data_IF_675854942073
#
_entry.id   IF_675854942073
#
_cell.length_a   1.000
_cell.length_b   1.000
_cell.length_c   1.000
_cell.angle_alpha   90.00
_cell.angle_beta   90.00
_cell.angle_gamma   90.00
#
_symmetry.space_group_name_H-M   'P 1'
#
loop_
_entity.id
_entity.type
_entity.pdbx_description
1 polymer ?
#
# COMPACT_ATOMS: atom_id res chain seq x y z
N UNK A 1 -81.26 -23.75 -23.08
CA UNK A 1 -80.89 -22.78 -24.48
C UNK A 1 -79.14 -22.89 -24.75
N UNK A 2 -79.33 -23.08 -26.29
CA UNK A 2 -77.95 -23.18 -26.71
C UNK A 2 -76.47 -24.12 -26.19
N UNK A 3 -76.16 -24.61 -27.00
CA UNK A 3 -76.24 -25.25 -28.81
C UNK A 3 -74.64 -26.13 -29.04
N UNK A 4 -75.19 -27.64 -29.08
CA UNK A 4 -74.04 -28.71 -29.92
C UNK A 4 -72.81 -28.53 -29.87
N UNK A 5 -72.07 -29.56 -29.64
CA UNK A 5 -72.00 -30.63 -29.83
C UNK A 5 -71.46 -31.35 -31.72
N UNK A 6 -70.18 -31.84 -31.40
CA UNK A 6 -69.59 -32.50 -32.31
C UNK A 6 -67.97 -31.79 -32.49
N UNK A 7 -66.81 -32.83 -33.13
CA UNK A 7 -66.61 -34.53 -33.17
C UNK A 7 -65.12 -34.59 -34.13
N UNK A 8 -64.71 -35.73 -34.23
CA UNK A 8 -63.57 -36.49 -34.88
C UNK A 8 -62.59 -36.05 -35.23
N UNK A 9 -61.02 -36.77 -35.02
CA UNK A 9 -60.85 -37.58 -35.79
C UNK A 9 -60.26 -36.78 -36.85
N UNK A 10 -59.10 -37.46 -38.01
CA UNK A 10 -58.00 -38.11 -37.99
C UNK A 10 -56.86 -37.54 -39.07
N UNK A 11 -55.54 -38.72 -39.25
CA UNK A 11 -54.68 -38.66 -40.11
C UNK A 11 -54.07 -38.20 -40.55
N UNK A 12 -52.61 -37.28 -41.00
CA UNK A 12 -51.33 -39.05 -41.71
C UNK A 12 -50.04 -37.88 -42.11
N UNK A 13 -49.06 -38.59 -41.66
CA UNK A 13 -47.37 -39.03 -42.26
C UNK A 13 -46.90 -37.73 -43.21
N UNK A 14 -45.48 -37.99 -42.74
CA UNK A 14 -44.30 -37.93 -43.97
C UNK A 14 -44.05 -36.37 -43.70
N UNK A 15 -42.70 -36.24 -43.50
CA UNK A 15 -41.31 -36.86 -44.63
C UNK A 15 -40.14 -36.72 -43.59
N UNK A 16 -39.40 -37.75 -43.65
CA UNK A 16 -37.95 -37.46 -43.19
C UNK A 16 -36.82 -37.24 -44.23
N UNK A 17 -35.60 -36.24 -43.72
CA UNK A 17 -34.33 -36.90 -44.25
C UNK A 17 -33.86 -35.90 -45.26
N UNK A 18 -33.38 -34.88 -44.37
CA UNK A 18 -31.95 -33.82 -44.84
C UNK A 18 -31.35 -33.20 -44.12
N UNK A 19 -30.26 -33.27 -43.13
CA UNK A 19 -29.03 -32.31 -42.75
C UNK A 19 -27.85 -33.07 -41.60
N UNK A 20 -27.46 -34.25 -41.91
CA UNK A 20 -26.76 -34.52 -41.27
C UNK A 20 -24.99 -34.74 -41.72
N UNK A 21 -24.87 -33.77 -42.49
CA UNK A 21 -23.63 -33.52 -43.37
C UNK A 21 -23.18 -32.35 -43.17
N UNK A 22 -23.21 -31.53 -42.28
CA UNK A 22 -22.37 -30.34 -42.23
C UNK A 22 -21.76 -29.79 -40.54
N UNK A 23 -21.43 -30.80 -39.90
CA UNK A 23 -20.96 -30.72 -38.58
C UNK A 23 -19.50 -31.62 -38.87
N UNK A 24 -19.07 -32.50 -39.82
CA UNK A 24 -17.32 -32.87 -39.65
C UNK A 24 -16.83 -31.83 -40.10
N UNK A 25 -17.09 -31.64 -40.97
CA UNK A 25 -16.14 -30.60 -42.05
C UNK A 25 -15.49 -29.31 -41.10
N UNK A 26 -15.70 -28.53 -40.24
CA UNK A 26 -15.42 -28.03 -39.20
C UNK A 26 -14.59 -27.78 -38.21
N UNK A 27 -14.99 -29.55 -37.76
CA UNK A 27 -13.93 -30.26 -36.56
C UNK A 27 -12.50 -30.30 -37.48
N UNK A 28 -12.27 -30.48 -38.24
CA UNK A 28 -10.74 -31.00 -38.91
C UNK A 28 -10.09 -29.93 -39.34
N UNK A 29 -10.12 -28.44 -39.85
CA UNK A 29 -9.69 -27.42 -39.73
C UNK A 29 -8.84 -26.59 -38.28
N UNK A 30 -9.97 -27.04 -37.60
CA UNK A 30 -9.18 -26.64 -35.97
C UNK A 30 -7.97 -27.43 -35.65
N UNK A 31 -8.20 -28.83 -35.46
CA UNK A 31 -7.18 -29.58 -35.31
C UNK A 31 -5.73 -29.30 -35.60
N UNK A 32 -5.80 -28.66 -37.32
CA UNK A 32 -4.29 -28.81 -37.99
C UNK A 32 -3.62 -27.21 -37.59
N UNK A 33 -4.93 -26.31 -37.00
CA UNK A 33 -4.14 -25.12 -37.30
C UNK A 33 -3.35 -24.77 -35.24
N UNK A 34 -3.77 -26.33 -34.68
CA UNK A 34 -3.08 -25.92 -33.12
C UNK A 34 -1.87 -26.71 -33.59
N UNK A 35 -1.68 -28.08 -34.16
CA UNK A 35 -0.29 -28.61 -34.08
C UNK A 35 1.04 -28.24 -34.87
N UNK A 36 0.56 -27.12 -36.32
CA UNK A 36 1.91 -26.20 -36.44
C UNK A 36 2.07 -24.87 -35.76
N UNK A 37 1.33 -24.40 -34.37
CA UNK A 37 1.97 -23.44 -33.46
C UNK A 37 2.67 -24.53 -32.59
N UNK A 38 2.44 -25.82 -32.08
CA UNK A 38 3.05 -25.95 -31.07
C UNK A 38 4.56 -26.56 -31.85
N UNK A 39 4.81 -26.63 -33.04
CA UNK A 39 6.27 -27.10 -33.24
C UNK A 39 7.34 -26.32 -33.40
N UNK A 40 6.53 -24.62 -33.62
CA UNK A 40 7.27 -23.42 -33.59
C UNK A 40 7.91 -23.11 -31.76
N UNK A 41 6.99 -23.57 -31.59
CA UNK A 41 7.63 -22.74 -29.63
C UNK A 41 8.63 -24.10 -29.57
N UNK A 42 8.78 -25.65 -29.77
CA UNK A 42 10.09 -25.96 -28.68
C UNK A 42 11.20 -25.86 -29.96
N UNK A 43 11.31 -25.01 -31.11
CA UNK A 43 12.87 -25.27 -31.46
C UNK A 43 13.80 -23.74 -30.91
N UNK A 44 13.23 -22.79 -30.18
CA UNK A 44 13.58 -21.47 -29.32
C UNK A 44 14.42 -21.43 -28.65
N UNK A 45 14.13 -22.74 -28.07
CA UNK A 45 15.23 -23.52 -26.38
C UNK A 45 16.19 -24.73 -26.69
N UNK A 46 16.15 -24.64 -28.21
CA UNK A 46 17.63 -25.38 -27.85
C UNK A 46 19.05 -24.29 -28.35
N UNK A 47 19.68 -23.86 -27.71
CA UNK A 47 20.83 -23.24 -28.72
C UNK A 47 21.07 -22.38 -27.63
N UNK A 48 21.69 -22.24 -26.55
CA UNK A 48 22.78 -22.34 -25.42
C UNK A 48 23.11 -22.40 -24.11
N UNK A 49 23.53 -23.50 -24.38
CA UNK A 49 24.19 -24.69 -22.84
C UNK A 49 25.42 -25.05 -23.47
N UNK A 50 26.19 -24.95 -23.47
CA UNK A 50 27.61 -25.54 -22.59
C UNK A 50 28.85 -25.34 -23.72
N UNK A 51 29.74 -25.08 -23.11
CA UNK A 51 31.26 -25.25 -22.33
C UNK A 51 31.84 -24.03 -21.90
N UNK A 52 32.76 -23.89 -20.71
CA UNK A 52 33.03 -25.28 -19.91
C UNK A 52 33.93 -24.84 -18.62
N UNK A 53 33.73 -25.06 -17.66
CA UNK A 53 34.57 -25.08 -16.10
C UNK A 53 36.20 -24.35 -16.35
N UNK A 54 36.69 -23.92 -15.71
CA UNK A 54 38.05 -23.92 -14.68
C UNK A 54 38.16 -22.85 -13.72
N UNK A 55 38.74 -23.25 -12.84
CA UNK A 55 38.68 -22.71 -11.39
C UNK A 55 39.66 -21.38 -11.13
N UNK A 56 39.66 -20.60 -10.68
CA UNK A 56 40.69 -19.69 -9.62
C UNK A 56 39.81 -19.36 -8.27
N UNK A 57 40.31 -19.61 -7.24
CA UNK A 57 40.00 -18.65 -5.86
C UNK A 57 39.94 -17.49 -5.89
N UNK A 58 39.69 -16.67 -5.30
CA UNK A 58 40.45 -15.14 -4.81
C UNK A 58 38.72 -14.08 -4.20
N UNK A 59 39.13 -14.63 -3.09
CA UNK A 59 38.44 -13.96 -1.58
C UNK A 59 38.92 -11.88 -1.98
N UNK A 60 37.83 -11.68 -1.83
CA UNK A 60 37.54 -10.12 -1.28
C UNK A 60 36.41 -9.43 -1.57
N UNK A 61 35.73 -9.54 -0.44
CA UNK A 61 34.89 -8.61 0.10
C UNK A 61 34.64 -7.27 -0.69
N UNK A 62 34.19 -6.75 -1.67
CA UNK A 62 33.81 -5.16 -1.50
C UNK A 62 32.32 -5.24 -1.06
N UNK A 63 32.16 -4.36 -0.41
CA UNK A 63 30.95 -3.74 0.38
C UNK A 63 29.90 -3.15 -1.09
N UNK A 64 29.10 -3.61 -1.27
CA UNK A 64 28.24 -2.68 -2.10
C UNK A 64 27.84 -1.45 -1.58
N UNK A 65 28.66 -0.39 -1.84
CA UNK A 65 27.72 0.94 -1.62
C UNK A 65 26.63 1.38 -1.80
N UNK A 66 25.45 1.40 -1.41
CA UNK A 66 24.29 1.14 -1.73
C UNK A 66 24.00 2.89 -2.57
N UNK A 67 23.83 2.75 -4.53
CA UNK A 67 23.42 3.79 -4.83
C UNK A 67 22.05 5.24 -3.89
N UNK A 68 23.06 6.55 -3.74
CA UNK A 68 23.05 7.34 -3.11
C UNK A 68 21.38 7.90 -3.59
N UNK A 69 20.19 8.18 -2.90
CA UNK A 69 19.02 8.23 -3.63
C UNK A 69 18.89 9.73 -4.85
N UNK A 70 18.07 9.51 -5.53
CA UNK A 70 17.81 10.91 -6.28
C UNK A 70 17.69 12.18 -5.28
N UNK A 71 18.79 13.38 -6.00
CA UNK A 71 18.43 14.35 -5.48
C UNK A 71 17.65 14.90 -4.97
N UNK A 72 16.98 14.96 -3.67
CA UNK A 72 15.61 15.67 -3.01
C UNK A 72 14.99 16.78 -3.22
N UNK A 73 16.31 17.86 -3.98
CA UNK A 73 16.04 19.22 -3.99
C UNK A 73 14.92 20.29 -4.73
N UNK A 74 14.06 19.35 -5.65
CA UNK A 74 13.37 19.55 -6.81
C UNK A 74 12.04 19.83 -6.02
N UNK A 75 12.05 19.22 -4.68
CA UNK A 75 10.62 19.26 -3.92
C UNK A 75 10.74 19.64 -2.01
N UNK A 76 11.35 20.94 -2.43
CA UNK A 76 11.41 21.21 -0.85
C UNK A 76 10.26 21.87 0.38
N UNK A 77 10.64 21.22 1.34
CA UNK A 77 9.36 21.93 2.44
C UNK A 77 8.96 23.68 1.73
N UNK A 78 7.77 23.83 1.86
CA UNK A 78 7.69 25.19 2.20
C UNK A 78 7.43 25.92 0.37
N UNK A 79 7.62 25.45 -0.82
CA UNK A 79 7.34 25.53 -2.13
C UNK A 79 5.87 25.46 -2.14
N UNK A 80 5.25 26.45 -2.72
CA UNK A 80 4.32 26.92 -2.95
C UNK A 80 3.89 26.79 -3.99
N UNK A 81 3.02 25.78 -4.51
CA UNK A 81 2.49 25.77 -6.10
C UNK A 81 1.64 26.50 -6.11
N UNK A 82 1.36 27.66 -7.52
CA UNK A 82 0.55 28.16 -7.75
C UNK A 82 0.32 27.79 -9.04
N UNK A 83 -0.83 26.98 -8.81
CA UNK A 83 -1.39 26.71 -10.19
C UNK A 83 -2.40 27.28 -10.69
N UNK A 84 -2.33 27.28 -11.96
CA UNK A 84 -3.37 28.25 -12.97
C UNK A 84 -4.56 28.09 -13.04
N UNK A 85 -5.16 28.58 -12.33
CA UNK A 85 -6.98 28.11 -12.14
C UNK A 85 -7.47 28.94 -10.87
N UNK A 86 -8.09 29.93 -11.45
CA UNK A 86 -8.66 30.98 -10.99
C UNK A 86 -9.69 30.53 -9.53
N UNK A 87 -8.99 31.12 -8.41
CA UNK A 87 -9.26 30.88 -6.83
C UNK A 87 -9.25 29.93 -6.08
N UNK A 88 -7.58 29.14 -6.72
CA UNK A 88 -7.36 28.09 -5.69
C UNK A 88 -5.90 28.77 -4.19
N UNK A 89 -6.11 28.27 -3.37
CA UNK A 89 -4.99 28.51 -2.39
C UNK A 89 -3.88 27.70 -2.79
N UNK A 90 -2.67 28.57 -2.27
CA UNK A 90 -1.11 27.13 -2.77
C UNK A 90 -1.29 25.98 -1.89
N UNK A 91 -0.81 24.85 -2.90
CA UNK A 91 -0.66 23.69 -1.79
C UNK A 91 0.65 23.89 -0.93
N UNK A 92 1.06 23.56 0.01
CA UNK A 92 2.26 23.94 1.11
C UNK A 92 2.59 22.24 1.37
N UNK A 93 3.61 21.88 0.72
CA UNK A 93 4.77 21.06 1.48
C UNK A 93 4.97 20.62 2.50
N UNK A 94 4.23 20.20 4.04
CA UNK A 94 4.94 20.17 4.82
C UNK A 94 5.80 19.04 4.94
N UNK A 95 6.14 18.09 4.25
CA UNK A 95 7.15 16.90 4.00
C UNK A 95 7.14 15.92 3.32
N UNK A 96 7.96 15.67 2.82
CA UNK A 96 8.39 14.63 1.66
C UNK A 96 9.32 13.56 1.98
N UNK A 97 9.26 12.14 1.45
CA UNK A 97 10.31 11.27 1.12
C UNK A 97 10.27 9.99 0.32
N UNK A 98 10.38 8.92 0.77
CA UNK A 98 10.05 7.91 0.21
C UNK A 98 8.86 7.09 0.80
N UNK A 99 8.21 6.25 0.42
CA UNK A 99 7.13 5.90 0.62
C UNK A 99 6.85 3.84 0.07
N UNK A 100 6.87 3.04 0.98
CA UNK A 100 7.11 1.64 0.89
C UNK A 100 5.98 1.49 1.40
N UNK A 101 4.79 0.56 -0.15
CA UNK A 101 4.08 -0.56 0.40
C UNK A 101 4.18 -1.95 0.76
N UNK A 102 3.51 -2.39 1.87
CA UNK A 102 3.92 -3.68 2.11
C UNK A 102 2.76 -4.32 2.79
N UNK A 103 2.54 -5.90 2.46
CA UNK A 103 1.53 -6.58 2.76
C UNK A 103 2.27 -7.89 3.77
N UNK A 104 1.28 -8.24 4.50
CA UNK A 104 2.16 -9.06 5.40
C UNK A 104 0.96 -10.29 5.17
N UNK A 105 1.30 -11.66 5.15
CA UNK A 105 0.64 -12.71 4.86
C UNK A 105 -0.17 -12.98 5.99
N UNK A 106 -1.30 -13.95 5.93
CA UNK A 106 -1.92 -14.82 6.94
C UNK A 106 -1.39 -15.28 7.80
N UNK A 107 -1.35 -15.35 9.02
CA UNK A 107 -1.00 -16.67 9.79
C UNK A 107 -1.34 -17.89 9.01
N UNK A 108 -0.15 -18.68 9.60
CA UNK A 108 -0.75 -20.57 9.09
C UNK A 108 0.21 -20.95 9.93
N UNK A 109 -0.19 -22.37 9.70
CA UNK A 109 0.11 -23.73 10.31
C UNK A 109 2.03 -23.86 9.69
N UNK A 110 2.80 -24.40 10.94
CA UNK A 110 4.00 -24.57 10.49
C UNK A 110 3.96 -25.46 9.28
N UNK A 111 3.45 -26.33 9.61
CA UNK A 111 2.91 -27.92 8.34
C UNK A 111 2.56 -27.45 6.73
N UNK A 112 1.74 -26.61 6.77
CA UNK A 112 0.74 -25.83 5.91
C UNK A 112 1.96 -24.79 4.92
N UNK A 113 2.37 -24.55 6.07
CA UNK A 113 3.83 -23.17 4.88
C UNK A 113 4.80 -24.49 4.44
N UNK A 114 5.52 -25.37 4.83
CA UNK A 114 6.28 -26.49 4.95
C UNK A 114 5.62 -27.22 3.61
N UNK A 115 4.46 -27.28 3.51
CA UNK A 115 3.89 -28.15 2.27
C UNK A 115 3.67 -27.58 0.98
N UNK A 116 2.56 -26.37 1.12
CA UNK A 116 2.52 -25.34 0.36
C UNK A 116 3.41 -24.29 -0.89
N UNK A 117 4.88 -23.85 0.26
CA UNK A 117 5.37 -22.94 -0.11
C UNK A 117 5.03 -21.66 -0.44
N UNK A 118 3.60 -21.84 -0.33
CA UNK A 118 2.67 -20.81 -0.92
C UNK A 118 1.99 -19.54 0.46
N UNK A 119 2.34 -18.47 0.52
CA UNK A 119 2.18 -17.20 1.41
C UNK A 119 0.31 -16.68 1.48
N UNK A 120 0.35 -16.66 0.06
CA UNK A 120 -0.87 -15.35 -0.57
C UNK A 120 -1.02 -15.62 -1.83
N UNK A 121 -2.28 -15.67 -2.46
CA UNK A 121 -2.71 -15.79 -3.62
C UNK A 121 -3.79 -14.62 -3.76
N UNK A 122 -4.35 -14.19 -2.37
CA UNK A 122 -5.18 -12.72 -2.98
C UNK A 122 -5.52 -11.78 -2.14
N UNK A 123 -5.89 -11.37 -2.22
CA UNK A 123 -6.54 -10.17 -0.41
C UNK A 123 -6.69 -10.54 1.09
N UNK A 124 -7.23 -12.02 0.56
CA UNK A 124 -7.94 -12.75 1.49
C UNK A 124 -6.67 -13.26 2.47
N UNK A 125 -5.77 -13.93 1.50
CA UNK A 125 -4.60 -14.23 2.52
C UNK A 125 -3.54 -13.40 2.72
N UNK A 126 -4.02 -12.05 2.69
CA UNK A 126 -3.59 -10.78 3.32
C UNK A 126 -3.97 -10.56 5.14
N UNK A 127 -2.83 -10.80 5.86
CA UNK A 127 -3.23 -10.31 7.13
C UNK A 127 -3.48 -8.65 7.56
N UNK A 128 -2.31 -8.09 7.20
CA UNK A 128 -2.43 -6.84 7.52
C UNK A 128 -1.66 -5.75 5.86
N UNK A 129 -1.95 -4.58 5.67
CA UNK A 129 -1.04 -4.09 4.50
C UNK A 129 -0.96 -2.66 5.42
N UNK A 130 0.28 -2.14 5.14
CA UNK A 130 1.40 -0.49 5.55
C UNK A 130 1.84 -0.34 4.76
N UNK A 131 1.37 1.49 4.69
CA UNK A 131 2.42 2.06 4.27
C UNK A 131 3.83 2.65 5.01
N UNK A 132 4.81 2.28 4.54
CA UNK A 132 5.68 2.97 5.09
C UNK A 132 6.30 4.24 4.78
N UNK A 133 6.71 5.76 5.64
CA UNK A 133 6.80 6.75 4.98
C UNK A 133 8.15 6.87 5.90
N UNK A 134 9.28 7.44 5.11
CA UNK A 134 10.36 7.31 5.61
C UNK A 134 10.67 9.07 4.88
N UNK A 135 10.21 10.06 6.10
CA UNK A 135 10.52 11.07 5.74
C UNK A 135 12.50 11.72 5.73
N UNK A 136 12.66 12.62 4.30
CA UNK A 136 13.30 12.89 4.46
C UNK A 136 13.73 14.55 4.42
N UNK A 137 13.12 14.94 4.17
CA UNK A 137 12.91 16.71 4.68
C UNK A 137 11.11 16.65 5.16
N UNK A 138 11.51 17.44 6.20
CA UNK A 138 9.76 17.78 6.52
C UNK A 138 9.98 18.96 7.49
N UNK A 139 9.00 19.33 7.70
CA UNK A 139 8.58 20.91 8.71
C UNK A 139 8.20 20.49 9.93
N UNK A 140 8.44 18.89 10.69
CA UNK A 140 8.23 18.42 11.74
C UNK A 140 9.42 18.85 12.51
N UNK A 141 9.46 19.61 13.87
CA UNK A 141 9.99 19.59 14.53
C UNK A 141 10.81 18.38 15.67
N UNK A 142 10.39 17.68 14.92
CA UNK A 142 10.72 16.06 15.65
C UNK A 142 11.26 15.40 13.96
N UNK A 143 11.73 15.94 12.94
CA UNK A 143 12.34 15.52 12.14
C UNK A 143 13.44 15.13 12.37
N UNK A 144 13.81 13.38 11.94
CA UNK A 144 15.28 13.53 12.26
C UNK A 144 16.50 14.16 11.74
N UNK A 145 17.30 14.44 12.41
CA UNK A 145 18.49 15.36 11.77
C UNK A 145 19.38 15.03 10.75
N UNK A 146 18.67 15.41 9.26
CA UNK A 146 19.30 14.88 7.54
C UNK A 146 19.23 12.94 7.84
N UNK A 147 18.55 11.99 7.40
CA UNK A 147 19.38 10.89 7.81
C UNK A 147 20.22 10.75 6.52
N UNK A 148 21.15 11.29 6.34
CA UNK A 148 22.26 12.05 4.82
C UNK A 148 23.73 11.70 6.35
N UNK A 149 23.59 12.01 7.45
CA UNK A 149 24.91 11.68 7.92
C UNK A 149 25.00 10.76 8.65
N UNK A 150 26.29 9.91 7.67
CA UNK A 150 26.87 8.81 8.48
C UNK A 150 26.70 7.87 9.72
N UNK A 151 25.78 6.84 9.82
CA UNK A 151 25.76 6.12 10.94
C UNK A 151 27.54 5.50 11.58
N UNK A 152 28.18 6.59 11.61
CA UNK A 152 29.48 6.02 12.63
C UNK A 152 29.47 6.53 13.94
N UNK A 153 29.16 5.17 14.49
CA UNK A 153 29.61 5.06 15.95
C UNK A 153 28.89 5.59 17.03
N UNK A 154 27.76 4.98 17.59
CA UNK A 154 27.69 5.53 19.09
C UNK A 154 27.47 3.98 19.78
N UNK A 155 28.18 3.24 20.52
CA UNK A 155 27.59 1.64 20.66
C UNK A 155 26.60 2.02 21.69
N UNK A 156 24.91 1.14 21.80
CA UNK A 156 24.49 1.05 22.51
C UNK A 156 24.39 -0.25 22.96
N UNK A 157 24.70 -0.65 24.21
CA UNK A 157 24.98 -1.96 24.87
C UNK A 157 23.84 -3.09 24.40
N UNK A 158 24.01 -4.18 24.40
CA UNK A 158 23.27 -4.73 24.21
C UNK A 158 23.03 -5.94 25.51
N UNK A 159 21.65 -5.19 26.17
CA UNK A 159 20.71 -6.05 27.05
C UNK A 159 19.93 -7.21 26.47
N UNK A 160 20.75 -8.51 26.91
CA UNK A 160 19.89 -9.52 26.30
C UNK A 160 19.35 -10.10 27.57
N UNK A 161 17.80 -10.11 27.02
CA UNK A 161 17.09 -11.24 28.31
C UNK A 161 15.87 -10.95 27.66
N UNK A 162 15.00 -12.22 27.10
CA UNK A 162 13.70 -12.67 26.59
C UNK A 162 12.64 -12.13 27.17
N UNK A 163 11.93 -11.50 26.75
CA UNK A 163 10.56 -10.80 26.49
C UNK A 163 9.64 -10.74 25.10
N UNK A 164 8.67 -11.24 25.38
CA UNK A 164 7.99 -11.20 23.73
C UNK A 164 7.21 -9.86 23.37
N UNK A 165 7.54 -9.95 22.38
CA UNK A 165 6.53 -8.87 21.30
C UNK A 165 5.65 -8.34 21.77
N UNK A 166 6.62 -6.92 21.66
CA UNK A 166 6.51 -5.28 21.92
C UNK A 166 6.30 -4.68 20.53
N UNK A 167 5.45 -4.01 20.14
CA UNK A 167 5.94 -2.85 19.09
C UNK A 167 7.26 -2.10 19.42
N UNK A 168 8.04 -1.71 18.75
CA UNK A 168 9.53 -0.81 19.08
C UNK A 168 9.09 -0.07 19.68
N UNK A 169 9.47 -0.03 21.22
CA UNK A 169 9.33 0.82 22.14
C UNK A 169 9.16 2.42 22.53
N UNK A 170 9.36 2.82 20.88
CA UNK A 170 9.15 4.56 21.22
C UNK A 170 7.55 4.66 21.16
N UNK A 171 6.73 4.87 22.61
CA UNK A 171 5.78 6.21 22.51
C UNK A 171 6.30 6.98 21.77
N UNK A 172 4.96 7.80 20.80
CA UNK A 172 5.27 8.80 19.98
C UNK A 172 5.84 9.85 21.08
N UNK A 173 6.12 9.79 22.11
CA UNK A 173 6.34 11.22 22.86
C UNK A 173 8.21 10.73 23.11
N UNK A 174 8.87 9.44 22.89
CA UNK A 174 9.95 9.47 22.89
C UNK A 174 10.15 9.71 21.32
N UNK A 175 9.70 8.99 20.47
CA UNK A 175 9.82 9.54 19.22
C UNK A 175 10.27 10.85 18.88
N UNK A 176 8.69 11.73 19.48
CA UNK A 176 9.79 13.23 19.39
C UNK A 176 10.35 13.51 19.87
N UNK A 177 11.40 13.20 21.12
CA UNK A 177 12.75 13.20 21.65
C UNK A 177 13.43 12.81 20.38
N UNK A 178 13.36 11.97 20.27
CA UNK A 178 14.95 10.85 19.36
C UNK A 178 14.77 11.01 18.26
N UNK A 179 13.36 11.47 17.16
CA UNK A 179 13.39 12.17 15.93
C UNK A 179 12.48 11.17 15.55
N UNK A 180 11.78 11.34 14.36
CA UNK A 180 11.01 10.43 13.68
C UNK A 180 11.77 10.30 12.12
N UNK A 181 12.66 9.47 12.08
CA UNK A 181 13.07 8.93 10.53
C UNK A 181 12.11 7.59 9.52
N UNK A 182 10.99 7.37 10.36
CA UNK A 182 10.03 6.68 9.36
C UNK A 182 8.73 6.62 10.39
N UNK A 183 7.27 6.12 9.64
CA UNK A 183 5.76 5.91 10.26
C UNK A 183 5.79 4.99 9.58
N UNK A 184 4.94 3.63 10.32
CA UNK A 184 4.55 2.72 9.80
C UNK A 184 2.90 2.72 9.70
N UNK A 185 2.45 3.18 8.68
CA UNK A 185 0.33 3.09 8.39
C UNK A 185 0.34 1.90 8.33
N UNK A 186 -0.84 1.58 9.13
CA UNK A 186 -1.67 0.34 8.95
C UNK A 186 -2.93 0.85 8.32
N UNK A 187 -3.40 -0.28 7.11
CA UNK A 187 -4.68 -0.28 6.38
C UNK A 187 -5.60 -1.20 7.15
N UNK A 188 -6.32 -0.48 7.38
CA UNK A 188 -7.53 -1.57 8.07
C UNK A 188 -8.05 -2.33 6.80
N UNK A 189 -8.60 -1.49 5.85
CA UNK A 189 -9.18 -2.54 4.45
C UNK A 189 -8.04 -3.30 3.94
N UNK A 190 -7.03 -3.46 4.34
CA UNK A 190 -5.68 -4.24 4.00
C UNK A 190 -5.44 -3.26 2.35
N UNK A 191 -5.79 -1.99 1.83
CA UNK A 191 -5.89 -1.98 0.95
C UNK A 191 -5.63 -0.48 0.39
N UNK A 192 -5.24 0.51 -0.18
CA UNK A 192 -5.71 1.83 -0.26
C UNK A 192 -6.95 2.33 -0.73
N UNK A 193 -7.86 3.40 -0.40
CA UNK A 193 -9.04 3.75 -0.87
C UNK A 193 -8.32 3.51 -2.67
N UNK A 194 -9.52 3.50 -3.45
CA UNK A 194 -10.05 2.83 -4.77
C UNK A 194 -11.29 2.78 -5.41
N UNK A 195 -11.52 3.69 -4.96
CA UNK A 195 -13.15 3.78 -5.11
C UNK A 195 -12.95 3.43 -6.58
N UNK A 196 -12.88 3.84 -7.91
CA UNK A 196 -13.00 3.04 -9.44
C UNK A 196 -12.91 1.67 -9.22
N UNK A 197 -11.98 1.04 -8.31
CA UNK A 197 -11.94 -0.68 -8.54
C UNK A 197 -13.54 -1.21 -7.47
N UNK A 198 -13.83 -0.63 -6.69
CA UNK A 198 -15.25 -0.50 -6.42
C UNK A 198 -16.22 -0.50 -7.24
N UNK A 199 -16.63 0.28 -7.58
CA UNK A 199 -17.37 1.01 -9.17
C UNK A 199 -17.60 0.33 -9.89
N UNK A 200 -16.24 -0.47 -10.56
CA UNK A 200 -15.98 -1.33 -11.59
C UNK A 200 -16.43 -2.52 -11.17
N UNK A 201 -16.48 -3.16 -9.85
CA UNK A 201 -16.75 -4.24 -9.26
C UNK A 201 -18.32 -4.35 -9.29
N UNK A 202 -19.35 -3.28 -9.51
CA UNK A 202 -20.40 -2.98 -9.25
C UNK A 202 -20.85 -2.74 -7.48
N UNK A 203 -20.06 -2.70 -6.73
CA UNK A 203 -19.82 -2.19 -5.21
C UNK A 203 -20.09 -0.81 -5.36
N UNK A 204 -20.49 -0.47 -4.04
CA UNK A 204 -20.54 0.92 -3.53
C UNK A 204 -19.02 1.20 -3.02
N UNK A 205 -18.18 2.39 -3.41
CA UNK A 205 -17.34 2.98 -2.46
C UNK A 205 -17.88 3.44 -0.82
N UNK A 206 -17.46 2.18 0.11
CA UNK A 206 -17.41 2.63 1.52
C UNK A 206 -17.06 3.75 1.50
N UNK A 207 -17.82 4.57 2.24
CA UNK A 207 -16.88 5.95 3.24
C UNK A 207 -17.72 7.33 4.21
N UNK A 208 -16.31 7.97 4.39
CA UNK A 208 -17.63 9.79 4.61
C UNK A 208 -17.42 10.13 3.19
N UNK A 209 -18.69 10.82 2.39
CA UNK A 209 -18.68 11.26 1.30
C UNK A 209 -19.40 10.97 0.29
N UNK A 210 -20.36 9.41 0.18
CA UNK A 210 -21.21 8.93 -0.33
C UNK A 210 -20.04 8.10 -1.88
N UNK A 211 -21.41 7.64 -2.29
CA UNK A 211 -21.19 6.59 -3.59
C UNK A 211 -19.56 7.47 -4.61
N UNK A 212 -19.35 8.38 -4.44
CA UNK A 212 -18.18 9.15 -5.22
C UNK A 212 -16.86 8.72 -4.87
N UNK A 213 -16.70 7.88 -3.22
CA UNK A 213 -15.35 7.99 -2.66
C UNK A 213 -15.72 7.19 -1.80
N UNK A 214 -14.01 7.12 -1.91
CA UNK A 214 -13.89 5.49 -1.00
C UNK A 214 -13.11 6.25 0.56
N UNK A 215 -13.25 5.92 1.75
CA UNK A 215 -12.74 5.85 2.90
C UNK A 215 -12.00 4.46 3.55
N UNK A 216 -10.71 4.56 3.62
CA UNK A 216 -10.28 3.24 4.13
C UNK A 216 -9.63 4.36 5.80
N UNK A 217 -10.40 3.29 6.76
CA UNK A 217 -9.61 3.60 8.24
C UNK A 217 -7.82 3.12 8.21
N UNK A 218 -7.18 3.77 9.06
CA UNK A 218 -5.82 3.24 8.98
C UNK A 218 -5.27 3.98 10.30
N UNK A 219 -4.26 3.39 10.68
CA UNK A 219 -3.41 3.25 11.77
C UNK A 219 -2.06 3.75 11.89
N UNK A 220 -1.23 5.31 12.72
CA UNK A 220 0.10 5.25 12.79
C UNK A 220 0.32 4.27 13.65
N UNK A 221 0.88 2.39 13.38
CA UNK A 221 1.12 2.21 13.55
C UNK A 221 2.88 1.69 14.74
N UNK A 222 3.47 2.36 14.12
CA UNK A 222 4.69 2.36 14.74
C UNK A 222 5.44 3.73 14.31
N UNK A 223 6.66 4.63 14.88
CA UNK A 223 7.19 5.61 14.46
C UNK A 223 8.52 5.21 15.45
N UNK A 224 9.72 6.18 14.75
CA UNK A 224 11.15 5.64 15.69
C UNK A 224 11.94 6.46 14.25
N UNK A 225 13.16 6.61 14.80
CA UNK A 225 14.57 7.31 14.33
C UNK A 225 15.14 6.61 12.89
N UNK A 226 15.00 5.34 13.46
CA UNK A 226 15.60 4.76 12.26
C UNK A 226 14.77 3.54 11.80
N UNK A 227 14.66 3.37 10.25
CA UNK A 227 14.39 2.45 9.70
C UNK A 227 14.75 0.99 9.72
N UNK A 228 16.12 1.10 9.90
CA UNK A 228 16.80 -0.73 10.11
C UNK A 228 15.84 -1.31 11.08
N UNK A 229 15.61 -1.42 12.24
CA UNK A 229 15.11 -2.12 13.18
C UNK A 229 13.61 -2.51 12.65
N UNK A 230 13.22 -2.12 11.36
CA UNK A 230 12.22 -2.27 10.74
C UNK A 230 12.36 -4.20 10.30
N UNK A 231 13.35 -4.17 10.08
CA UNK A 231 13.98 -5.65 9.55
C UNK A 231 13.29 -6.54 10.16
N UNK A 232 13.74 -6.67 11.87
CA UNK A 232 13.51 -7.59 12.63
C UNK A 232 11.76 -7.79 12.57
N UNK A 233 11.07 -6.63 12.73
CA UNK A 233 9.54 -6.67 12.91
C UNK A 233 8.70 -6.99 11.99
N UNK A 234 9.36 -6.83 10.52
CA UNK A 234 8.89 -7.40 8.88
C UNK A 234 9.45 -8.73 8.80
N UNK A 235 10.14 -8.93 9.45
CA UNK A 235 10.52 -10.73 9.07
C UNK A 235 9.85 -12.24 9.07
N UNK A 236 10.49 -12.85 9.12
CA UNK A 236 9.50 -14.27 9.27
C UNK A 236 9.60 -14.34 10.69
N UNK A 237 7.82 -14.59 11.24
CA UNK A 237 8.24 -15.00 12.88
C UNK A 237 7.46 -16.93 12.92
N UNK A 238 8.21 -17.43 13.93
CA UNK A 238 7.55 -18.71 14.26
C UNK A 238 7.32 -18.57 15.81
N UNK A 239 6.15 -19.22 15.83
CA UNK A 239 6.01 -18.93 17.64
C UNK A 239 5.43 -20.50 17.92
N UNK A 240 4.85 -21.50 18.91
CA UNK A 240 4.07 -22.12 19.56
C UNK A 240 2.67 -21.38 20.13
N UNK A 241 2.00 -21.52 19.93
CA UNK A 241 -0.05 -21.98 20.55
C UNK A 241 0.23 -22.80 21.30
N UNK A 242 -0.33 -22.59 22.15
CA UNK A 242 -1.27 -23.76 23.24
C UNK A 242 -2.32 -24.73 22.65
N UNK A 243 -2.47 -24.37 21.60
CA UNK A 243 -4.18 -25.02 21.01
C UNK A 243 -3.67 -25.30 19.71
N UNK A 244 -2.79 -24.92 19.16
CA UNK A 244 -3.09 -25.26 17.74
C UNK A 244 -1.52 -25.31 17.05
N UNK A 245 -0.57 -25.14 18.11
CA UNK A 245 0.64 -25.82 18.01
C UNK A 245 1.72 -24.93 17.62
N UNK A 246 2.64 -25.07 16.00
CA UNK A 246 3.48 -23.93 15.86
C UNK A 246 2.51 -23.15 14.59
N UNK A 247 2.90 -22.02 14.96
CA UNK A 247 2.47 -21.07 13.87
C UNK A 247 3.65 -20.23 13.27
N UNK A 248 3.44 -19.96 11.93
CA UNK A 248 4.45 -18.89 11.10
C UNK A 248 3.59 -17.78 10.74
N UNK A 249 3.97 -16.44 10.62
CA UNK A 249 3.71 -15.03 10.48
C UNK A 249 4.58 -15.15 9.63
N UNK A 250 4.82 -15.11 8.08
CA UNK A 250 5.03 -15.05 6.89
C UNK A 250 6.14 -13.58 7.08
N UNK A 251 7.09 -13.49 5.95
CA UNK A 251 7.78 -11.99 5.88
C UNK A 251 6.85 -10.75 5.35
N UNK A 252 7.17 -9.57 5.94
CA UNK A 252 6.03 -8.90 5.20
C UNK A 252 6.62 -8.80 3.51
N UNK A 253 6.03 -8.30 2.28
CA UNK A 253 6.08 -8.53 1.04
C UNK A 253 6.15 -7.00 0.46
N UNK A 254 7.30 -6.75 0.42
CA UNK A 254 7.21 -5.36 -0.51
C UNK A 254 6.15 -5.40 -1.50
N UNK A 255 5.29 -4.69 -2.07
CA UNK A 255 4.21 -4.40 -3.53
C UNK A 255 4.55 -2.78 -3.85
N UNK A 256 5.57 -2.27 -3.40
CA UNK A 256 5.73 -0.61 -4.09
C UNK A 256 6.44 -0.10 -3.56
N UNK A 257 7.36 0.94 -4.01
CA UNK A 257 8.10 1.58 -3.49
C UNK A 257 8.37 3.00 -4.07
N UNK A 258 8.34 4.14 -3.61
CA UNK A 258 8.21 5.20 -4.22
C UNK A 258 8.18 6.79 -3.65
N UNK A 259 8.08 7.51 -3.98
CA UNK A 259 8.36 9.25 -3.52
C UNK A 259 6.89 9.29 -2.89
N UNK A 260 6.80 10.35 -2.01
CA UNK A 260 5.85 11.42 -1.12
C UNK A 260 6.14 12.32 -0.92
N UNK A 261 4.64 13.29 -0.96
CA UNK A 261 4.78 14.52 -0.59
C UNK A 261 3.50 14.45 0.24
N UNK A 262 3.64 15.14 1.49
CA UNK A 262 2.46 15.50 2.21
C UNK A 262 1.95 16.96 2.07
N UNK A 263 0.88 17.28 1.54
CA UNK A 263 0.84 18.65 1.57
C UNK A 263 -0.74 19.29 2.52
N UNK A 264 -0.26 20.68 2.50
CA UNK A 264 -1.27 20.98 2.99
C UNK A 264 -2.15 22.72 1.82
N UNK A 265 -3.44 22.34 1.90
CA UNK A 265 -4.19 23.65 0.89
C UNK A 265 -4.58 24.27 2.31
N UNK A 266 -4.25 25.41 2.75
CA UNK A 266 -4.56 26.82 3.02
C UNK A 266 -6.00 27.86 2.55
N UNK A 267 -6.79 27.05 2.47
CA UNK A 267 -8.01 27.80 1.46
C UNK A 267 -8.97 28.24 2.58
N UNK A 268 -9.39 29.36 2.18
CA UNK A 268 -10.34 29.98 3.31
C UNK A 268 -11.66 29.87 2.84
N UNK A 269 -12.90 29.42 3.51
CA UNK A 269 -12.96 29.52 4.84
C UNK A 269 -12.19 28.21 5.57
N UNK A 270 -11.68 28.16 7.15
CA UNK A 270 -10.64 27.38 7.55
C UNK A 270 -11.04 25.81 7.18
N UNK A 271 -12.32 25.61 7.12
CA UNK A 271 -13.15 24.01 7.28
C UNK A 271 -12.94 23.61 5.71
N UNK A 272 -12.65 24.61 4.72
CA UNK A 272 -12.45 24.02 3.56
C UNK A 272 -10.92 23.33 3.49
N UNK A 273 -9.89 23.55 4.02
CA UNK A 273 -8.59 23.21 4.09
C UNK A 273 -8.25 21.52 4.29
N UNK A 274 -7.23 21.24 3.27
CA UNK A 274 -7.11 19.90 3.32
C UNK A 274 -5.84 19.52 3.42
N UNK A 275 -5.18 18.30 4.17
CA UNK A 275 -4.14 17.40 4.25
C UNK A 275 -4.29 16.12 3.03
N UNK A 276 -3.30 16.54 2.33
CA UNK A 276 -2.95 15.12 1.12
C UNK A 276 -1.90 14.37 1.54
N UNK A 277 -2.00 13.30 0.92
CA UNK A 277 -1.19 12.49 0.79
C UNK A 277 -1.08 12.42 -0.60
N UNK A 278 0.48 12.64 -1.44
CA UNK A 278 0.41 12.41 -2.63
C UNK A 278 1.74 11.58 -2.67
N UNK A 279 1.43 10.79 -4.25
CA UNK A 279 2.50 9.88 -4.32
C UNK A 279 2.78 9.56 -5.74
N UNK A 280 4.23 9.25 -6.33
CA UNK A 280 4.84 8.44 -7.17
C UNK A 280 5.90 7.26 -7.11
N UNK A 281 5.03 6.09 -7.81
CA UNK A 281 5.90 5.14 -7.77
C UNK A 281 6.91 4.54 -8.61
N UNK A 282 7.83 4.28 -8.15
CA UNK A 282 9.29 3.95 -8.61
C UNK A 282 9.41 2.35 -9.31
N UNK A 283 8.84 1.77 -8.61
CA UNK A 283 9.31 0.13 -7.95
C UNK A 283 7.62 -0.38 -7.63
N UNK A 284 6.81 -1.21 -8.53
CA UNK A 284 7.60 -1.61 -10.07
C UNK A 284 7.54 -0.28 -11.01
N UNK A 285 8.32 -0.74 -12.03
CA UNK A 285 7.80 0.24 -12.83
C UNK A 285 5.71 0.32 -13.64
N UNK A 286 5.31 0.89 -14.04
CA UNK A 286 3.80 1.17 -14.59
C UNK A 286 3.69 -0.28 -15.24
N UNK A 287 4.82 -0.66 -16.10
CA UNK A 287 4.31 -1.74 -17.04
C UNK A 287 4.25 -3.18 -16.41
N UNK A 288 5.06 -3.16 -15.56
CA UNK A 288 4.86 -4.29 -14.30
C UNK A 288 3.89 -4.30 -12.67
N UNK A 289 3.30 -3.39 -13.17
CA UNK A 289 1.96 -3.20 -11.84
C UNK A 289 1.04 -4.82 -12.72
N UNK A 290 0.87 -5.64 -11.35
CA UNK A 290 0.57 -6.93 -11.46
C UNK A 290 -1.00 -6.72 -10.60
N UNK A 291 -1.59 -8.39 -10.64
CA UNK A 291 -2.71 -8.22 -9.43
C UNK A 291 -2.39 -7.84 -8.00
N UNK A 292 -0.97 -8.15 -7.77
CA UNK A 292 -1.11 -7.47 -5.92
C UNK A 292 -0.83 -6.01 -5.76
N UNK A 293 -0.41 -5.29 -6.91
CA UNK A 293 -0.66 -3.85 -7.03
C UNK A 293 -2.01 -3.42 -6.92
N UNK A 294 -3.02 -3.83 -7.95
CA UNK A 294 -4.33 -3.67 -8.23
C UNK A 294 -5.14 -3.72 -7.17
N UNK A 295 -4.91 -5.16 -6.33
CA UNK A 295 -5.75 -5.38 -5.10
C UNK A 295 -5.62 -4.71 -4.17
N UNK A 296 -4.16 -4.34 -3.85
CA UNK A 296 -3.79 -3.55 -3.11
C UNK A 296 -4.60 -1.64 -2.98
N UNK A 297 -4.82 -1.47 -4.32
CA UNK A 297 -5.29 -0.09 -4.57
C UNK A 297 -3.96 0.72 -4.75
N UNK A 298 -3.33 0.14 -5.00
CA UNK A 298 -2.04 1.04 -6.07
C UNK A 298 -2.23 1.26 -7.05
N UNK A 299 -1.77 2.66 -7.50
CA UNK A 299 -1.75 3.09 -9.10
C UNK A 299 -0.18 3.62 -9.12
N UNK A 300 0.29 3.89 -10.59
CA UNK A 300 1.67 4.75 -10.21
C UNK A 300 2.08 5.94 -9.75
N UNK A 301 0.97 6.82 -9.54
CA UNK A 301 0.47 7.58 -8.67
C UNK A 301 -0.58 8.06 -8.25
N UNK A 302 -0.52 8.30 -7.06
CA UNK A 302 -1.85 8.47 -6.36
C UNK A 302 -2.17 9.65 -5.58
N UNK A 303 -3.20 10.33 -4.83
CA UNK A 303 -3.42 11.49 -3.86
C UNK A 303 -4.43 10.79 -2.61
N UNK A 304 -4.66 10.88 -1.60
CA UNK A 304 -5.74 11.26 -0.35
C UNK A 304 -5.84 12.20 0.18
N UNK A 305 -6.91 12.17 0.46
CA UNK A 305 -7.09 13.36 1.75
C UNK A 305 -6.84 12.67 2.91
N UNK A 306 -6.33 13.14 3.97
CA UNK A 306 -6.50 12.78 5.78
C UNK A 306 -6.98 13.37 6.53
N UNK A 307 -7.70 12.41 7.64
CA UNK A 307 -8.87 12.93 8.27
C UNK A 307 -8.02 12.37 9.96
N UNK A 308 -7.96 12.84 10.88
CA UNK A 308 -7.69 12.68 12.04
C UNK A 308 -8.52 12.35 12.50
N UNK A 309 -8.72 10.91 13.44
CA UNK A 309 -9.88 10.99 14.36
C UNK A 309 -9.98 11.49 15.79
N UNK A 310 -10.51 11.81 16.55
CA UNK A 310 -10.61 12.36 17.71
C UNK A 310 -10.25 11.31 18.79
N UNK A 311 -9.48 11.92 19.21
CA UNK A 311 -9.13 10.37 20.61
C UNK A 311 -10.06 10.22 21.10
N UNK A 312 -10.99 10.81 22.03
CA UNK A 312 -11.62 11.00 22.55
C UNK A 312 -13.20 10.65 22.28
N UNK A 313 -13.17 10.32 21.24
CA UNK A 313 -14.55 9.41 20.65
C UNK A 313 -14.68 8.28 20.89
N UNK A 314 -15.81 7.62 21.74
CA UNK A 314 -16.19 6.43 22.52
C UNK A 314 -15.81 5.18 21.77
N UNK A 315 -15.49 4.34 21.98
CA UNK A 315 -15.61 3.16 20.88
C UNK A 315 -16.60 2.59 20.44
N UNK A 316 -17.17 3.01 19.52
CA UNK A 316 -18.26 3.18 18.85
C UNK A 316 -19.41 2.89 19.50
N UNK A 317 -20.79 3.89 19.07
CA UNK A 317 -22.17 4.15 19.50
C UNK A 317 -22.66 2.43 19.94
N UNK A 318 -23.49 2.70 20.86
CA UNK A 318 -24.55 1.55 21.44
C UNK A 318 -25.08 0.79 19.68
N UNK A 319 -24.57 -0.61 19.49
CA UNK A 319 -24.70 -1.14 18.15
C UNK A 319 -23.86 -1.08 17.13
N UNK A 320 -22.64 -0.63 16.48
CA UNK A 320 -21.89 -0.58 15.97
C UNK A 320 -20.89 -1.31 16.21
N UNK A 321 -20.39 -2.26 15.28
CA UNK A 321 -19.30 -2.75 15.19
C UNK A 321 -18.23 -1.65 16.15
N UNK A 322 -17.47 -2.63 17.36
CA UNK A 322 -16.15 -1.70 17.22
C UNK A 322 -15.26 -1.74 16.01
N UNK A 323 -15.24 -0.22 15.93
CA UNK A 323 -14.37 0.59 14.87
C UNK A 323 -13.58 1.19 15.68
N UNK A 324 -11.50 1.16 14.83
CA UNK A 324 -10.80 1.70 15.58
C UNK A 324 -10.03 1.06 16.90
N UNK A 325 -9.18 1.37 17.67
CA UNK A 325 -8.20 1.08 18.21
C UNK A 325 -8.76 1.19 19.95
N UNK A 326 -8.70 0.08 20.76
CA UNK A 326 -9.43 -0.03 21.88
C UNK A 326 -8.47 1.64 22.48
N UNK A 327 -8.78 2.36 23.82
CA UNK A 327 -8.85 3.75 24.06
C UNK A 327 -7.26 3.68 24.58
N UNK A 328 -6.73 2.59 25.22
CA UNK A 328 -5.73 2.45 25.12
C UNK A 328 -4.72 1.90 24.94
N UNK A 329 -5.00 2.54 23.23
CA UNK A 329 -4.20 1.95 22.27
C UNK A 329 -4.12 3.70 21.24
N UNK A 330 -4.78 4.27 21.99
CA UNK A 330 -5.25 5.33 20.77
C UNK A 330 -4.17 6.93 21.48
N UNK A 331 -3.65 7.14 20.33
CA UNK A 331 -2.54 8.85 20.42
C UNK A 331 -3.22 9.33 21.61
N UNK A 332 -2.18 9.26 22.95
CA UNK A 332 -2.44 10.50 23.96
C UNK A 332 -2.28 12.01 23.27
N UNK A 333 -3.15 12.76 23.58
CA UNK A 333 -3.15 13.83 23.83
C UNK A 333 -3.60 14.86 25.17
N UNK A 334 -2.72 15.82 25.21
CA UNK A 334 -2.61 17.22 25.69
C UNK A 334 -4.15 17.73 25.88
N UNK A 335 -4.86 18.31 26.40
CA UNK A 335 -6.19 19.10 26.40
C UNK A 335 -6.44 20.63 25.45
N UNK A 336 -4.68 21.01 25.38
CA UNK A 336 -4.86 22.12 24.65
C UNK A 336 -4.53 21.52 22.96
N UNK A 337 -3.86 20.61 23.05
CA UNK A 337 -3.94 19.27 21.72
C UNK A 337 -4.67 19.59 21.13
N UNK A 338 -6.28 18.84 22.13
CA UNK A 338 -7.49 18.02 21.55
C UNK A 338 -8.43 19.32 21.50
N UNK A 339 -7.97 20.59 21.89
CA UNK A 339 -8.94 21.95 21.34
C UNK A 339 -8.21 22.60 20.58
N UNK A 340 -6.61 22.78 20.12
CA UNK A 340 -6.69 23.18 18.66
C UNK A 340 -7.05 22.58 17.75
N UNK A 341 -6.47 21.16 17.69
CA UNK A 341 -7.11 20.40 16.44
C UNK A 341 -8.51 19.96 16.17
N UNK A 342 -9.22 19.77 17.47
CA UNK A 342 -10.91 19.16 17.02
C UNK A 342 -11.73 20.60 17.83
N UNK A 343 -11.02 21.57 18.68
CA UNK A 343 -12.18 22.16 19.31
C UNK A 343 -12.66 21.64 20.42
N UNK A 344 -11.81 20.47 20.65
CA UNK A 344 -12.32 20.17 22.45
C UNK A 344 -12.98 18.39 22.11
N UNK A 345 -13.46 17.95 23.08
CA UNK A 345 -13.53 16.16 23.52
C UNK A 345 -14.73 16.32 22.55
N UNK A 346 -14.76 14.98 21.83
CA UNK A 346 -16.05 14.87 20.48
C UNK A 346 -17.42 14.49 21.78
N UNK A 347 -17.12 13.84 23.29
CA UNK A 347 -18.68 14.13 23.63
C UNK A 347 -18.99 15.82 24.45
N UNK A 348 -18.27 17.15 23.97
CA UNK A 348 -18.63 17.74 24.35
C UNK A 348 -19.05 18.61 23.12
N UNK A 349 -18.08 20.08 22.55
CA UNK A 349 -18.21 21.04 21.43
C UNK A 349 -16.79 20.55 20.65
N UNK A 350 -16.40 19.52 20.86
CA UNK A 350 -15.10 18.85 19.55
C UNK A 350 -15.86 18.60 18.57
N UNK A 351 -15.16 18.39 17.36
CA UNK A 351 -15.50 18.07 16.31
C UNK A 351 -14.71 16.06 16.37
N UNK A 352 -15.51 15.45 15.37
CA UNK A 352 -14.99 13.97 15.46
C UNK A 352 -13.95 13.85 15.07
N UNK A 353 -13.46 14.64 13.91
CA UNK A 353 -12.62 14.68 13.00
C UNK A 353 -11.67 15.86 12.42
N UNK A 354 -10.67 15.81 12.32
CA UNK A 354 -9.82 17.32 12.32
C UNK A 354 -9.05 16.71 11.19
N UNK A 355 -8.20 17.64 10.10
CA UNK A 355 -7.31 17.38 9.91
C UNK A 355 -5.82 17.81 10.07
N UNK A 356 -4.74 17.07 10.15
CA UNK A 356 -3.56 16.51 10.81
C UNK A 356 -2.26 18.28 10.05
N UNK A 357 -3.25 19.13 10.49
CA UNK A 357 -2.52 20.50 9.84
C UNK A 357 -1.40 20.60 10.09
N UNK A 358 -0.77 20.12 11.63
CA UNK A 358 0.60 20.08 12.32
C UNK A 358 1.07 18.75 11.77
N UNK A 359 2.44 18.59 11.50
CA UNK A 359 2.70 16.88 10.98
C UNK A 359 3.02 16.59 12.23
N UNK A 360 3.72 17.17 13.39
CA UNK A 360 4.02 16.85 14.65
C UNK A 360 2.91 15.65 15.47
N UNK A 361 1.62 16.13 14.65
CA UNK A 361 0.27 14.75 15.08
C UNK A 361 0.42 13.60 14.70
N UNK A 362 1.40 13.41 13.38
CA UNK A 362 1.43 12.12 12.69
C UNK A 362 3.12 11.39 13.30
N UNK A 363 3.41 11.89 14.01
CA UNK A 363 5.05 11.66 14.95
C UNK A 363 4.29 10.68 16.17
N UNK A 364 3.44 10.22 16.46
CA UNK A 364 2.84 9.06 16.99
C UNK A 364 2.12 8.52 17.24
N UNK A 365 2.12 6.58 17.45
CA UNK A 365 1.87 5.72 17.52
C UNK A 365 0.14 6.09 18.06
N UNK A 366 -0.88 5.17 17.96
CA UNK A 366 -2.27 5.37 18.29
C UNK A 366 -3.02 6.33 17.45
N UNK A 367 -2.49 6.85 16.60
CA UNK A 367 -3.30 8.24 15.79
C UNK A 367 -4.11 7.31 14.42
N UNK A 368 -5.30 7.93 14.43
CA UNK A 368 -6.09 7.25 13.61
C UNK A 368 -6.44 8.15 12.56
N UNK A 369 -6.33 7.66 11.72
CA UNK A 369 -6.52 8.17 9.91
C UNK A 369 -7.78 8.11 9.53
N UNK A 370 -8.50 8.78 8.64
CA UNK A 370 -9.58 7.97 7.50
C UNK A 370 -8.16 8.60 5.92
N UNK A 371 -8.25 7.65 5.10
CA UNK A 371 -7.28 7.65 4.00
C UNK A 371 -8.52 7.93 3.30
N UNK A 372 -9.15 9.36 2.36
CA UNK A 372 -10.42 9.20 1.74
C UNK A 372 -9.83 9.34 0.12
N UNK A 373 -10.64 9.20 -0.88
CA UNK A 373 -10.08 9.38 -1.50
C UNK A 373 -11.49 9.13 -2.73
N UNK A 374 -11.41 10.32 -3.40
CA UNK A 374 -12.84 10.97 -4.45
C UNK A 374 -12.45 9.68 -5.91
N UNK A 375 -13.45 9.70 -6.60
CA UNK A 375 -13.50 9.01 -7.24
C UNK A 375 -12.85 10.27 -9.11
N UNK A 376 -13.36 11.30 -8.66
CA UNK A 376 -13.11 11.98 -9.54
C UNK A 376 -11.59 12.69 -10.00
N UNK A 377 -11.10 12.54 -8.67
CA UNK A 377 -9.45 12.37 -8.35
C UNK A 377 -8.78 11.58 -9.22
N UNK A 378 -9.05 10.03 -9.53
CA UNK A 378 -8.54 9.08 -9.81
C UNK A 378 -8.67 9.73 -11.88
N UNK A 379 -9.61 10.43 -12.12
CA UNK A 379 -9.64 10.65 -13.71
C UNK A 379 -9.02 11.51 -13.87
N UNK A 380 -8.42 12.71 -13.21
CA UNK A 380 -7.97 13.87 -13.26
C UNK A 380 -6.54 14.23 -13.04
N UNK A 381 -6.24 13.25 -12.42
CA UNK A 381 -4.09 13.43 -12.30
C UNK A 381 -3.69 12.61 -11.12
N UNK A 382 -3.94 11.84 -10.27
CA UNK A 382 -2.98 11.15 -9.62
C UNK A 382 -2.40 11.94 -8.62
N UNK A 383 -1.26 12.45 -8.44
CA UNK A 383 -1.29 13.35 -7.18
C UNK A 383 -0.78 14.60 -7.76
N UNK A 384 -1.20 15.03 -9.06
CA UNK A 384 -1.92 16.36 -9.06
C UNK A 384 -2.48 16.76 -8.23
N UNK A 385 -3.61 15.92 -7.95
CA UNK A 385 -4.88 16.54 -7.47
C UNK A 385 -4.58 16.78 -5.94
N UNK A 386 -2.92 16.69 -5.00
CA UNK A 386 -3.21 16.67 -4.12
C UNK A 386 -1.63 17.60 -3.50
N UNK A 387 -0.58 17.88 -4.89
CA UNK A 387 0.24 18.94 -4.53
C UNK A 387 0.30 19.86 -5.32
N UNK A 388 -0.65 19.95 -6.37
CA UNK A 388 -0.60 20.84 -7.57
C UNK A 388 0.34 20.09 -8.97
N UNK A 389 0.29 20.44 -9.61
CA UNK A 389 0.94 20.14 -11.25
C UNK A 389 2.34 19.96 -11.02
N UNK A 390 2.97 21.26 -10.78
CA UNK A 390 4.28 21.26 -10.18
C UNK A 390 4.78 20.15 -9.68
N UNK A 391 4.47 19.83 -8.81
CA UNK A 391 4.90 19.21 -7.67
C UNK A 391 4.89 17.84 -7.70
N UNK A 392 3.86 17.26 -8.70
CA UNK A 392 3.47 15.97 -8.77
C UNK A 392 4.31 15.53 -10.25
N UNK A 393 4.21 16.32 -11.06
CA UNK A 393 5.95 16.43 -12.02
C UNK A 393 6.76 16.03 -11.44
N UNK A 394 7.23 16.92 -10.12
CA UNK A 394 8.62 16.54 -9.66
C UNK A 394 8.58 15.29 -8.87
N UNK A 395 7.43 14.92 -8.31
CA UNK A 395 7.57 13.57 -7.78
C UNK A 395 7.63 12.57 -8.93
N UNK A 396 7.10 12.27 -10.25
CA UNK A 396 6.93 11.63 -11.30
C UNK A 396 8.78 11.59 -11.73
N UNK A 397 9.11 12.91 -11.70
CA UNK A 397 10.59 12.75 -12.27
C UNK A 397 11.66 12.04 -11.44
N UNK A 398 10.96 11.84 -10.04
CA UNK A 398 11.46 11.75 -8.78
C UNK A 398 11.82 10.20 -8.87
N UNK A 399 10.47 9.71 -9.12
CA UNK A 399 10.49 8.31 -9.17
C UNK A 399 10.87 7.44 -10.29
N UNK A 400 11.33 8.06 -11.71
CA UNK A 400 11.50 7.86 -12.76
C UNK A 400 13.28 7.56 -12.77
N UNK A 401 13.89 8.92 -12.12
CA UNK A 401 14.95 8.79 -11.88
C UNK A 401 15.46 7.68 -10.92
N UNK A 402 14.72 6.92 -10.04
CA UNK A 402 15.07 6.21 -9.16
C UNK A 402 14.71 4.61 -9.55
N UNK A 403 13.80 4.71 -10.96
CA UNK A 403 13.12 3.62 -11.59
C UNK A 403 14.12 3.27 -12.25
N UNK A 404 14.65 3.59 -12.97
CA UNK A 404 16.24 3.68 -14.02
C UNK A 404 17.45 3.38 -13.29
N UNK A 405 17.87 3.65 -11.94
CA UNK A 405 19.05 3.18 -11.25
C UNK A 405 19.15 2.71 -10.27
N UNK A 406 18.00 2.47 -9.67
CA UNK A 406 17.83 1.02 -8.25
C UNK A 406 17.31 -0.14 -8.80
N UNK A 407 17.89 -1.56 -8.30
CA UNK A 407 17.55 -2.69 -8.64
C UNK A 407 16.35 -2.89 -7.31
N UNK A 408 15.59 -3.67 -7.88
CA UNK A 408 14.70 -4.54 -6.45
C UNK A 408 15.66 -4.90 -5.22
N UNK A 409 16.55 -5.27 -5.63
CA UNK A 409 17.77 -5.83 -4.73
C UNK A 409 17.93 -4.21 -3.86
N UNK A 410 18.80 -2.99 -4.32
CA UNK A 410 18.93 -1.75 -3.75
C UNK A 410 17.68 -1.23 -2.95
N UNK A 411 16.70 -1.20 -3.38
CA UNK A 411 14.92 -1.04 -3.02
C UNK A 411 15.05 -2.05 -1.58
N UNK A 412 15.55 -3.24 -1.09
CA UNK A 412 15.29 -3.91 -0.48
C UNK A 412 16.53 -3.52 0.79
N UNK A 413 18.06 -3.22 0.54
CA UNK A 413 18.82 -3.09 0.93
C UNK A 413 18.85 -1.33 1.71
N UNK A 414 17.89 -0.64 1.37
CA UNK A 414 17.34 0.58 2.09
C UNK A 414 16.57 0.47 3.48
N UNK A 415 15.87 -0.89 3.44
CA UNK A 415 15.67 -1.11 4.73
C UNK A 415 15.90 -2.14 5.33
N UNK A 416 17.32 -2.43 4.81
CA UNK A 416 18.32 -3.58 5.56
C UNK A 416 17.68 -5.23 5.38
N UNK A 417 16.50 -5.38 4.27
CA UNK A 417 15.81 -6.25 3.71
C UNK A 417 16.75 -7.01 2.87
N UNK A 418 16.59 -8.21 2.57
CA UNK A 418 17.21 -9.15 1.69
C UNK A 418 16.42 -9.80 0.65
N UNK A 419 15.98 -10.17 -0.53
CA UNK A 419 15.03 -11.12 -1.00
C UNK A 419 14.99 -12.66 -0.40
N UNK A 420 16.12 -12.86 0.55
CA UNK A 420 15.83 -14.52 1.45
C UNK A 420 14.82 -14.14 2.12
N UNK A 421 14.79 -12.64 3.25
CA UNK A 421 14.01 -12.06 4.28
C UNK A 421 12.64 -11.78 3.82
N UNK A 422 13.00 -11.26 2.80
CA UNK A 422 11.98 -10.48 2.41
C UNK A 422 11.15 -10.68 0.83
N UNK A 423 11.08 -12.02 -0.07
CA UNK A 423 10.85 -11.87 -1.12
C UNK A 423 10.13 -10.97 -1.60
N UNK A 424 10.57 -10.61 -2.98
CA UNK A 424 10.22 -9.42 -3.72
C UNK A 424 9.52 -9.70 -5.11
N UNK A 425 8.84 -10.55 -5.05
CA UNK A 425 7.81 -11.19 -6.01
C UNK A 425 6.83 -10.47 -6.28
N UNK A 426 6.04 -10.07 -4.97
CA UNK A 426 5.04 -8.76 -4.80
C UNK A 426 5.17 -7.42 -5.18
N UNK A 427 6.60 -6.91 -5.77
CA UNK A 427 6.92 -6.10 -6.58
C UNK A 427 6.92 -6.34 -8.23
N UNK A 428 6.97 -7.45 -8.19
CA UNK A 428 7.03 -7.92 -9.67
C UNK A 428 5.24 -8.06 -10.00
N UNK A 429 4.51 -7.78 -8.84
CA UNK A 429 3.32 -8.09 -9.47
C UNK A 429 2.69 -9.18 -8.96
N UNK A 430 3.70 -9.95 -8.80
CA UNK A 430 3.04 -11.74 -8.35
C UNK A 430 2.69 -12.23 -6.76
N UNK A 431 1.77 -12.33 -6.60
CA UNK A 431 1.49 -13.12 -5.42
C UNK A 431 2.47 -14.54 -5.31
N UNK A 432 2.31 -14.78 -3.63
CA UNK A 432 3.52 -15.75 -3.47
C UNK A 432 3.29 -17.00 -2.73
#
# INVERSE_FOLDING_TARGET
>A
MQSKGGRRSSEEQQDSGKSEQSAGAKRRQEDEEQEAKQEKAQKKQRGASAASDEHATGDSQKAQEVPQPAQDAKLSPGKEDTGAGQDDAPWEVLEKGHVFFFYRPKVKSAHEVDQSGKAAECLDDVQNAHMLLLPHASRSETAGADATKDSTGSGVQGGTNGQQNAPAGTTGDKAKQDGVGFRVVRLGKKRLPAPEVAIANGQQPGGIGGDASETVWSVVADVGPDPAVLSGSMGEQRYNTRTQGERVVGPSRPAGRGWYALSLHKSEPPSSREVRLSFSISHPSEDEFGDVQSQLGLTPSGSFSLSMRNPTLPSTGAGAPPAGLDESARVQMSEKEIQDTFGGDAEGKGTRYARPEQIELLDREGVELLLIREAAQTSKGGAKTGTGEEQAKALEELAAADADRLSTHDVLAQLKMTAKSNPPNALEGQWV
#
